data_IF_686674271242
#
_entry.id   IF_686674271242
#
_cell.length_a   1.000
_cell.length_b   1.000
_cell.length_c   1.000
_cell.angle_alpha   90.00
_cell.angle_beta   90.00
_cell.angle_gamma   90.00
#
_symmetry.space_group_name_H-M   'P 1'
#
loop_
_entity.id
_entity.type
_entity.pdbx_description
1 polymer ?
#
# COMPACT_ATOMS: atom_id res chain seq x y z
N UNK A 1 -19.85 -3.51 -0.35
CA UNK A 1 -18.64 -3.41 1.05
C UNK A 1 -19.24 -4.07 1.90
N UNK A 2 -18.38 -5.01 2.75
CA UNK A 2 -18.67 -5.93 3.49
C UNK A 2 -18.76 -5.00 5.00
N UNK A 3 -19.50 -6.23 6.04
CA UNK A 3 -19.69 -5.61 7.43
C UNK A 3 -18.46 -5.42 8.21
N UNK A 4 -18.06 -4.72 9.01
CA UNK A 4 -17.17 -3.72 9.70
C UNK A 4 -17.02 -5.46 10.40
N UNK A 5 -15.65 -5.77 10.83
CA UNK A 5 -14.84 -7.15 11.58
C UNK A 5 -15.38 -8.04 10.95
N UNK A 6 -16.31 -8.50 9.96
CA UNK A 6 -15.96 -9.55 9.42
C UNK A 6 -14.66 -9.84 8.56
N UNK A 7 -14.72 -11.20 8.80
CA UNK A 7 -13.63 -11.82 8.10
C UNK A 7 -13.03 -11.66 6.43
N UNK A 8 -11.97 -11.39 5.53
CA UNK A 8 -11.59 -11.43 4.52
C UNK A 8 -11.31 -12.58 3.46
N UNK A 9 -11.74 -13.03 2.54
CA UNK A 9 -10.91 -13.98 2.44
C UNK A 9 -9.81 -13.20 1.11
N UNK A 10 -8.44 -13.56 1.72
CA UNK A 10 -7.90 -13.46 1.04
C UNK A 10 -6.90 -14.87 0.45
N UNK A 11 -7.05 -14.69 -0.74
CA UNK A 11 -6.03 -15.82 -1.24
C UNK A 11 -6.75 -17.36 -0.89
N UNK A 12 -8.06 -17.17 -0.67
CA UNK A 12 -8.92 -17.97 -0.34
C UNK A 12 -8.91 -18.63 1.58
N UNK A 13 -8.03 -17.93 2.25
CA UNK A 13 -7.94 -17.45 3.51
C UNK A 13 -8.59 -16.84 4.06
N UNK A 14 -9.67 -16.94 4.86
CA UNK A 14 -10.12 -16.17 5.79
C UNK A 14 -9.18 -15.73 6.89
N UNK A 15 -8.85 -14.56 6.46
CA UNK A 15 -8.19 -13.12 7.45
C UNK A 15 -9.27 -12.50 8.11
N UNK A 16 -8.33 -11.87 9.27
CA UNK A 16 -9.00 -10.99 10.45
C UNK A 16 -9.50 -9.86 9.45
N UNK A 17 -10.53 -9.11 9.75
CA UNK A 17 -10.56 -7.64 8.62
C UNK A 17 -9.78 -6.77 9.49
N UNK A 18 -9.45 -6.76 10.37
CA UNK A 18 -8.36 -5.99 11.51
C UNK A 18 -7.00 -5.68 10.81
N UNK A 19 -6.91 -6.89 9.98
CA UNK A 19 -5.34 -7.04 9.73
C UNK A 19 -4.76 -6.71 8.36
N UNK A 20 -5.80 -6.18 7.61
CA UNK A 20 -5.74 -5.46 6.43
C UNK A 20 -5.27 -3.85 6.20
N UNK A 21 -5.42 -3.36 7.58
CA UNK A 21 -5.26 -1.79 8.00
C UNK A 21 -3.74 -1.83 8.89
N UNK A 22 -3.81 -3.51 9.39
CA UNK A 22 -2.47 -3.43 10.26
C UNK A 22 -0.75 -2.19 9.96
N UNK A 23 -1.19 -2.50 8.49
CA UNK A 23 0.32 -1.82 8.11
C UNK A 23 0.31 -0.22 8.03
N UNK A 24 -1.45 0.40 7.78
CA UNK A 24 -1.44 1.66 7.98
C UNK A 24 -1.60 2.50 9.75
N UNK A 25 -2.35 1.79 10.30
CA UNK A 25 -3.11 2.09 11.82
C UNK A 25 -1.71 2.71 12.51
N UNK A 26 -0.58 1.94 12.83
CA UNK A 26 0.54 3.08 13.32
C UNK A 26 1.03 3.84 12.83
N UNK A 27 0.87 4.00 11.55
CA UNK A 27 1.31 5.63 11.47
C UNK A 27 0.59 6.37 11.19
N UNK A 28 -1.40 6.04 10.98
CA UNK A 28 -1.95 7.31 11.09
C UNK A 28 -2.07 7.80 12.81
N UNK A 29 -2.23 6.68 13.71
CA UNK A 29 -1.69 6.67 14.66
C UNK A 29 -0.74 7.48 15.35
N UNK A 30 0.53 7.84 15.14
CA UNK A 30 1.96 8.21 15.63
C UNK A 30 2.07 9.80 14.49
N UNK A 31 1.29 9.71 13.49
CA UNK A 31 1.18 11.21 12.44
C UNK A 31 2.38 10.97 11.75
N UNK A 32 2.78 9.93 11.25
CA UNK A 32 4.07 9.58 10.10
C UNK A 32 3.40 9.94 9.28
N UNK A 33 4.23 10.48 8.33
CA UNK A 33 4.29 10.85 6.86
C UNK A 33 4.28 9.31 5.90
N UNK A 34 3.23 8.78 4.88
CA UNK A 34 3.36 7.72 4.74
C UNK A 34 3.15 8.18 2.78
N UNK A 35 3.70 7.36 2.28
CA UNK A 35 3.67 7.02 0.38
C UNK A 35 3.67 5.75 0.31
N UNK A 36 2.53 5.59 -0.96
CA UNK A 36 2.29 4.20 -1.77
C UNK A 36 3.18 4.17 -2.93
N UNK A 37 4.11 3.57 -3.60
CA UNK A 37 4.29 3.70 -5.24
C UNK A 37 3.83 2.29 -5.69
N UNK A 38 3.59 2.31 -6.82
CA UNK A 38 3.23 0.86 -7.28
C UNK A 38 4.51 0.53 -8.13
N UNK A 39 4.76 -1.00 -7.65
CA UNK A 39 5.86 -1.85 -7.84
C UNK A 39 5.85 -2.71 -9.01
N UNK A 40 4.85 -3.14 -9.47
CA UNK A 40 4.36 -3.89 -10.30
C UNK A 40 3.33 -4.75 -10.14
N UNK A 41 3.00 -5.81 -10.62
CA UNK A 41 2.03 -6.69 -10.68
C UNK A 41 2.39 -8.15 -10.20
N UNK A 42 1.47 -8.99 -9.48
CA UNK A 42 1.87 -10.18 -9.15
C UNK A 42 1.51 -11.24 -10.49
N UNK A 43 1.45 -12.36 -10.28
CA UNK A 43 1.50 -13.65 -11.17
C UNK A 43 0.16 -13.58 -11.00
N UNK A 44 -1.05 -12.94 -11.05
CA UNK A 44 -2.07 -12.79 -11.61
C UNK A 44 -2.69 -11.67 -11.97
N UNK A 45 -1.80 -10.68 -12.15
CA UNK A 45 -1.60 -9.08 -12.47
C UNK A 45 -2.30 -8.80 -11.61
N UNK A 46 -2.41 -8.70 -10.60
CA UNK A 46 -2.86 -7.91 -9.22
C UNK A 46 -1.57 -6.95 -8.79
N UNK A 47 -2.04 -5.28 -8.67
CA UNK A 47 -0.90 -4.26 -8.60
C UNK A 47 -0.66 -4.62 -7.01
N UNK A 48 0.42 -4.66 -6.99
CA UNK A 48 1.55 -5.03 -5.69
C UNK A 48 1.79 -3.25 -5.36
N UNK A 49 1.77 -2.88 -4.17
CA UNK A 49 1.86 -1.62 -3.79
C UNK A 49 3.14 -1.54 -2.75
N UNK A 50 4.69 -0.54 -2.59
CA UNK A 50 5.65 -0.33 -1.60
C UNK A 50 4.72 0.84 -0.65
N UNK A 51 4.33 0.02 0.60
CA UNK A 51 4.51 1.76 1.45
C UNK A 51 6.11 2.33 1.61
N UNK A 52 6.24 3.22 2.02
CA UNK A 52 7.09 4.15 2.43
C UNK A 52 6.40 4.99 3.70
N UNK A 53 7.52 4.90 4.83
CA UNK A 53 6.81 6.06 6.08
C UNK A 53 8.62 6.79 6.37
N UNK A 54 7.95 7.65 6.53
CA UNK A 54 9.16 9.06 6.65
C UNK A 54 8.98 9.33 8.16
N UNK A 55 10.47 9.94 8.49
CA UNK A 55 10.41 10.28 9.53
C UNK A 55 9.11 11.94 9.71
N UNK A 56 8.59 12.29 10.89
CA UNK A 56 7.44 13.28 11.03
C UNK A 56 7.74 14.54 10.53
N UNK A 57 7.16 15.05 9.75
CA UNK A 57 7.60 16.39 9.04
C UNK A 57 8.62 16.05 7.99
N UNK A 58 9.34 15.38 7.65
CA UNK A 58 9.75 14.70 6.52
C UNK A 58 9.41 14.55 4.99
N UNK A 59 8.29 15.06 4.91
CA UNK A 59 7.20 14.56 3.20
C UNK A 59 8.06 14.75 2.41
N UNK A 60 9.17 15.98 2.27
CA UNK A 60 9.69 16.09 0.87
C UNK A 60 11.25 15.41 0.89
N UNK A 61 11.26 14.92 1.43
CA UNK A 61 12.34 13.42 2.08
C UNK A 61 12.19 12.17 1.44
N UNK A 62 10.65 11.98 1.90
CA UNK A 62 10.14 10.82 1.59
C UNK A 62 9.35 10.85 -0.27
N UNK A 63 8.87 12.21 -0.35
CA UNK A 63 8.67 11.97 -1.80
C UNK A 63 9.68 11.99 -2.94
N UNK A 64 10.84 12.21 -2.43
CA UNK A 64 12.14 12.24 -2.82
C UNK A 64 13.13 10.60 -3.14
N UNK A 65 12.83 10.33 -2.30
CA UNK A 65 12.83 8.65 -2.41
C UNK A 65 11.50 7.82 -2.73
N UNK A 66 10.63 8.49 -2.45
CA UNK A 66 10.00 7.43 -3.53
C UNK A 66 9.60 8.11 -5.26
N UNK A 67 10.17 9.08 -5.29
CA UNK A 67 10.76 9.50 -6.86
C UNK A 67 11.57 8.91 -7.32
N UNK A 68 12.81 8.61 -7.02
CA UNK A 68 13.77 7.94 -6.98
C UNK A 68 13.57 6.38 -6.76
N UNK A 69 13.15 5.56 -6.13
CA UNK A 69 12.41 4.47 -6.21
C UNK A 69 11.79 3.68 -7.25
N UNK A 70 10.85 4.89 -8.06
CA UNK A 70 9.60 5.00 -8.68
C UNK A 70 10.34 4.89 -10.21
N UNK A 71 11.82 4.88 -10.16
CA UNK A 71 12.22 5.25 -11.33
C UNK A 71 12.00 3.51 -11.55
N UNK A 72 13.02 2.92 -10.46
CA UNK A 72 13.33 1.36 -10.72
C UNK A 72 11.75 0.28 -10.87
N UNK A 73 10.59 0.91 -11.31
CA UNK A 73 9.55 0.02 -10.86
C UNK A 73 8.92 0.38 -12.33
N UNK A 74 8.04 -0.97 -12.57
CA UNK A 74 7.41 -0.79 -14.36
C UNK A 74 5.91 0.77 -13.44
N UNK A 75 5.90 0.88 -12.10
CA UNK A 75 4.94 1.90 -12.39
C UNK A 75 3.41 1.57 -12.40
N UNK A 76 2.34 2.37 -12.41
CA UNK A 76 0.92 2.45 -12.69
C UNK A 76 0.75 1.70 -13.66
N UNK A 77 -0.39 0.13 -13.71
CA UNK A 77 -0.73 -0.64 -14.88
C UNK A 77 -1.95 -0.41 -14.76
N UNK A 78 -2.51 0.16 -15.96
CA UNK A 78 -4.24 0.76 -15.71
C UNK A 78 -4.33 -0.63 -15.81
N UNK A 79 -5.57 -1.00 -14.94
CA UNK A 79 -6.50 -1.81 -14.50
C UNK A 79 -7.10 -2.62 -16.54
N UNK A 80 -7.45 -3.58 -16.73
CA UNK A 80 -7.96 -3.99 -18.11
C UNK A 80 -9.69 -3.55 -17.68
N UNK A 81 -10.32 -2.99 -18.81
CA UNK A 81 -11.53 -2.74 -18.58
C UNK A 81 -12.16 -1.71 -18.80
N UNK A 82 -11.33 -0.69 -18.09
CA UNK A 82 -11.60 0.84 -18.12
C UNK A 82 -10.63 1.81 -19.41
#
# INVERSE_FOLDING_TARGET
HRETGAPIPVDGVETPYWSALSHVCRFNLTGHPAVVIPIGLDREGLPIGAQLVGRRHSEMTLLAVAKALARLTDGFVRPPGL
#
